data_IF_497235374901
#
_entry.id   IF_497235374901
#
_cell.length_a   1.000
_cell.length_b   1.000
_cell.length_c   1.000
_cell.angle_alpha   90.00
_cell.angle_beta   90.00
_cell.angle_gamma   90.00
#
_symmetry.space_group_name_H-M   'P 1'
#
loop_
_entity.id
_entity.type
_entity.pdbx_description
1 polymer ?
#
# COMPACT_ATOMS: atom_id res chain seq x y z
N UNK A 1 23.52 -9.40 -12.79
CA UNK A 1 22.10 -9.35 -13.21
C UNK A 1 21.02 -8.60 -13.39
N UNK A 2 20.37 -8.67 -14.09
CA UNK A 2 19.39 -8.06 -14.10
C UNK A 2 18.41 -7.65 -12.69
N UNK A 3 17.71 -7.09 -12.03
CA UNK A 3 16.99 -6.96 -10.97
C UNK A 3 15.78 -8.00 -11.17
N UNK A 4 15.25 -8.70 -9.96
CA UNK A 4 13.90 -9.27 -10.46
C UNK A 4 13.11 -8.88 -10.42
N UNK A 5 12.98 -7.26 -10.79
CA UNK A 5 11.90 -6.52 -11.26
C UNK A 5 11.92 -5.84 -12.91
N UNK A 6 13.48 -6.23 -13.39
CA UNK A 6 13.53 -5.56 -14.86
C UNK A 6 12.36 -5.04 -15.54
N UNK A 7 12.52 -4.35 -15.96
CA UNK A 7 11.02 -4.24 -16.77
C UNK A 7 9.87 -4.11 -16.59
N UNK A 8 9.95 -4.00 -15.52
CA UNK A 8 8.38 -4.48 -15.02
C UNK A 8 7.98 -2.42 -14.52
N UNK A 9 6.95 -2.06 -14.31
CA UNK A 9 6.23 -1.25 -14.29
C UNK A 9 5.75 -0.83 -12.72
N UNK A 10 5.97 -0.38 -11.74
CA UNK A 10 5.60 0.03 -10.47
C UNK A 10 4.08 0.73 -10.02
N UNK A 11 3.13 1.05 -9.92
CA UNK A 11 2.48 1.89 -9.53
C UNK A 11 1.80 2.09 -8.56
N UNK A 12 2.82 2.90 -7.58
CA UNK A 12 2.89 3.14 -6.25
C UNK A 12 1.71 4.31 -5.61
N UNK A 13 -0.05 3.78 -5.22
CA UNK A 13 -0.24 4.68 -4.34
C UNK A 13 0.14 5.26 -2.83
N UNK A 14 0.11 6.94 -2.29
CA UNK A 14 0.66 7.47 -1.30
C UNK A 14 2.09 7.22 -1.26
N UNK A 15 2.37 7.50 -2.14
CA UNK A 15 3.95 6.76 -2.36
C UNK A 15 4.49 8.03 -1.77
N UNK A 16 4.46 9.15 -1.32
CA UNK A 16 5.07 9.93 -1.46
C UNK A 16 5.89 10.05 0.02
N UNK A 17 5.54 9.35 1.04
CA UNK A 17 6.22 9.31 2.30
C UNK A 17 6.55 7.69 2.95
N UNK A 18 6.67 7.34 4.03
CA UNK A 18 6.60 6.41 5.12
C UNK A 18 6.77 5.01 4.35
N UNK A 19 5.67 4.02 4.67
CA UNK A 19 5.24 2.57 3.96
C UNK A 19 5.30 2.94 2.35
N UNK A 20 4.06 3.83 1.85
CA UNK A 20 4.42 3.91 0.29
C UNK A 20 5.73 4.59 -0.12
N UNK A 21 6.65 5.16 0.20
CA UNK A 21 8.14 5.22 -0.11
C UNK A 21 8.82 4.63 -0.03
N UNK A 22 9.01 3.63 1.07
CA UNK A 22 9.49 2.51 1.14
C UNK A 22 9.49 1.39 0.28
N UNK A 23 8.12 0.96 -0.12
CA UNK A 23 7.64 -0.31 -1.13
C UNK A 23 8.20 0.55 -2.19
N UNK A 24 7.95 1.61 -2.43
CA UNK A 24 8.56 2.29 -4.09
C UNK A 24 9.76 1.99 -4.27
N UNK A 25 10.49 2.60 -3.31
CA UNK A 25 12.59 2.87 -3.55
C UNK A 25 12.40 1.21 -3.65
N UNK A 26 12.38 -0.10 -2.36
CA UNK A 26 12.46 -1.49 -2.88
C UNK A 26 12.03 -2.06 -3.88
N UNK A 27 10.65 -1.44 -4.59
CA UNK A 27 10.61 -2.22 -5.91
C UNK A 27 11.79 -1.21 -6.88
N UNK A 28 11.60 -0.65 -6.89
CA UNK A 28 12.62 0.25 -8.11
C UNK A 28 14.50 -0.38 -7.80
N UNK A 29 15.05 -0.43 -6.43
CA UNK A 29 16.58 -1.08 -6.46
C UNK A 29 15.82 -2.49 -6.97
N UNK A 30 15.08 -3.34 -6.87
CA UNK A 30 14.84 -4.34 -7.88
C UNK A 30 14.69 -4.13 -9.07
N UNK A 31 14.67 -3.16 -10.01
CA UNK A 31 14.69 -2.95 -11.44
C UNK A 31 13.17 -2.54 -11.82
N UNK A 32 12.62 -2.09 -10.71
CA UNK A 32 11.15 -1.78 -11.58
C UNK A 32 11.25 -0.06 -12.00
N UNK A 33 10.38 0.15 -12.97
CA UNK A 33 9.81 1.50 -12.99
C UNK A 33 8.82 1.84 -12.25
N UNK A 34 8.94 2.94 -11.40
CA UNK A 34 8.05 3.85 -10.67
C UNK A 34 7.33 4.64 -11.06
N UNK A 35 5.64 4.77 -10.87
CA UNK A 35 4.94 5.80 -11.09
C UNK A 35 4.39 5.84 -9.74
N UNK A 36 5.09 7.03 -9.07
CA UNK A 36 4.86 7.55 -7.72
C UNK A 36 3.44 8.15 -8.03
N UNK A 37 2.56 7.87 -7.38
CA UNK A 37 1.09 8.37 -6.82
C UNK A 37 0.94 8.89 -5.69
N UNK A 38 0.46 9.83 -5.41
CA UNK A 38 -0.08 10.82 -3.91
C UNK A 38 -0.84 11.96 -4.40
N UNK A 39 -1.38 12.94 -3.89
CA UNK A 39 -1.84 14.60 -3.45
C UNK A 39 -0.77 15.54 -3.65
N UNK A 40 0.03 15.21 -2.79
CA UNK A 40 1.44 15.81 -2.64
C UNK A 40 2.70 15.87 -3.67
N UNK A 41 2.23 16.66 -4.75
CA UNK A 41 3.92 17.24 -5.69
C UNK A 41 4.61 17.29 -5.07
N UNK A 42 5.07 18.32 -4.00
CA UNK A 42 6.30 18.50 -3.71
C UNK A 42 6.84 17.12 -2.73
N UNK A 43 5.77 16.54 -1.87
CA UNK A 43 6.81 15.55 -0.87
C UNK A 43 6.88 14.09 -2.57
N UNK A 44 6.26 14.20 -3.20
CA UNK A 44 6.59 13.20 -4.55
C UNK A 44 8.10 13.64 -5.36
N UNK A 45 7.93 14.83 -5.55
CA UNK A 45 9.36 15.06 -6.23
C UNK A 45 10.40 14.65 -5.56
N UNK A 46 10.57 14.95 -4.04
CA UNK A 46 11.63 14.41 -3.04
C UNK A 46 11.58 13.00 -3.31
N UNK A 47 10.70 12.57 -3.14
CA UNK A 47 10.92 10.53 -3.58
C UNK A 47 11.48 10.35 -4.25
N UNK A 48 11.66 11.18 -5.59
CA UNK A 48 11.97 11.11 -7.20
C UNK A 48 12.64 11.37 -7.31
N UNK A 49 13.12 12.08 -6.35
CA UNK A 49 14.92 12.92 -6.36
C UNK A 49 15.46 11.62 -5.65
N UNK A 50 15.09 10.99 -4.28
CA UNK A 50 15.86 9.94 -3.90
C UNK A 50 16.25 8.68 -4.81
N UNK A 51 14.93 8.52 -5.54
CA UNK A 51 14.98 7.60 -6.71
C UNK A 51 15.97 7.36 -7.45
N UNK A 52 16.08 8.75 -8.13
CA UNK A 52 17.35 9.07 -9.12
C UNK A 52 18.33 9.26 -8.39
N UNK A 53 18.57 9.63 -7.43
CA UNK A 53 20.09 9.17 -6.67
C UNK A 53 20.43 8.09 -6.95
N UNK A 54 19.66 6.95 -6.33
CA UNK A 54 19.85 5.26 -6.57
C UNK A 54 20.02 4.73 -8.26
N UNK A 55 19.82 5.61 -9.02
CA UNK A 55 19.42 4.86 -9.82
C UNK A 55 17.82 4.49 -10.86
N UNK A 56 17.04 4.73 -9.97
CA UNK A 56 16.10 3.96 -10.16
C UNK A 56 14.96 4.55 -10.93
N UNK A 57 14.40 4.64 -12.02
CA UNK A 57 14.00 5.35 -12.94
C UNK A 57 12.40 5.69 -12.62
N UNK A 58 11.71 6.97 -11.88
CA UNK A 58 10.56 7.28 -11.74
C UNK A 58 9.66 8.31 -12.34
N UNK A 59 8.74 8.53 -12.50
CA UNK A 59 7.51 9.54 -12.67
C UNK A 59 6.64 9.50 -11.53
N UNK A 60 6.26 11.21 -11.47
CA UNK A 60 5.43 11.71 -10.17
C UNK A 60 3.78 11.84 -11.00
N UNK A 61 2.77 11.49 -10.46
CA UNK A 61 1.77 11.55 -11.03
C UNK A 61 1.19 12.11 -9.78
N UNK A 62 -0.07 13.00 -9.79
CA UNK A 62 -1.13 13.38 -8.66
C UNK A 62 -2.59 13.62 -9.36
N UNK A 63 -2.77 12.82 -7.88
CA UNK A 63 -4.36 11.92 -8.07
C UNK A 63 -4.84 12.05 -6.55
N UNK A 64 -5.86 12.25 -6.37
CA UNK A 64 -6.79 11.73 -5.33
C UNK A 64 -7.52 10.11 -5.79
N UNK A 65 -7.28 8.96 -4.92
CA UNK A 65 -7.52 7.53 -4.76
C UNK A 65 -9.24 7.77 -4.66
N UNK A 66 -9.65 8.56 -3.87
CA UNK A 66 -10.91 8.88 -3.08
C UNK A 66 -11.96 9.28 -4.43
N UNK A 67 -11.19 10.02 -5.60
CA UNK A 67 -12.20 10.65 -6.13
C UNK A 67 -11.81 9.71 -7.95
N UNK A 68 -13.23 9.20 -8.30
CA UNK A 68 -13.33 8.78 -9.76
C UNK A 68 -12.49 9.32 -10.98
N UNK A 69 -13.02 11.07 -11.04
CA UNK A 69 -12.47 11.60 -12.58
C UNK A 69 -11.14 11.93 -12.09
N UNK A 70 -10.54 11.69 -10.99
CA UNK A 70 -9.03 11.58 -10.67
C UNK A 70 -8.15 10.54 -10.98
N UNK A 71 -8.68 9.67 -10.62
CA UNK A 71 -8.18 7.96 -10.96
C UNK A 71 -8.17 7.97 -12.48
N UNK A 72 -9.15 8.33 -13.36
CA UNK A 72 -9.27 8.23 -14.77
C UNK A 72 -8.65 9.05 -15.57
N UNK A 73 -8.21 10.31 -15.14
CA UNK A 73 -7.24 11.35 -15.38
C UNK A 73 -5.80 10.38 -15.12
N UNK A 74 -5.60 9.99 -13.97
CA UNK A 74 -4.54 9.47 -13.74
C UNK A 74 -4.07 8.13 -14.32
N UNK A 75 -4.72 7.69 -15.01
CA UNK A 75 -4.62 5.92 -15.86
C UNK A 75 -4.58 6.68 -16.83
N UNK A 76 -4.94 8.19 -17.91
CA UNK A 76 -4.87 8.53 -19.22
C UNK A 76 -3.03 9.15 -19.00
N UNK A 77 -2.54 9.72 -18.14
CA UNK A 77 -1.48 10.15 -17.62
C UNK A 77 -0.38 9.23 -17.81
N UNK A 78 -0.73 8.02 -16.99
CA UNK A 78 0.19 6.91 -16.94
C UNK A 78 0.61 5.75 -18.10
N UNK A 79 -0.73 5.81 -18.89
CA UNK A 79 -0.62 5.01 -19.86
C UNK A 79 0.22 6.03 -21.31
N UNK A 80 0.01 7.30 -21.04
CA UNK A 80 0.53 8.33 -21.92
C UNK A 80 2.26 8.05 -21.58
N UNK A 81 3.00 7.93 -20.29
CA UNK A 81 4.06 8.11 -20.13
C UNK A 81 5.04 7.15 -19.92
N UNK A 82 3.86 6.05 -19.70
CA UNK A 82 4.79 4.63 -19.66
C UNK A 82 4.16 3.50 -19.84
N UNK A 83 4.56 2.46 -20.38
CA UNK A 83 4.18 1.33 -21.34
C UNK A 83 3.24 0.19 -20.53
N UNK A 84 2.42 1.04 -19.56
CA UNK A 84 1.66 0.48 -18.72
C UNK A 84 2.29 -0.01 -17.24
N UNK A 85 1.30 -0.50 -16.36
CA UNK A 85 1.12 -1.23 -15.23
C UNK A 85 1.38 -2.68 -14.88
N UNK A 86 2.32 -2.99 -14.35
CA UNK A 86 2.39 -4.42 -14.34
C UNK A 86 2.48 -5.16 -12.83
N UNK A 87 2.80 -3.91 -11.72
CA UNK A 87 2.71 -3.59 -10.35
C UNK A 87 2.15 -2.65 -9.79
N UNK A 88 0.66 -3.12 -8.93
CA UNK A 88 -0.14 -2.25 -8.62
C UNK A 88 -0.19 -1.71 -6.94
N UNK A 89 0.45 -1.06 -6.25
CA UNK A 89 0.53 -1.32 -4.91
C UNK A 89 -0.83 -0.11 -4.14
N UNK A 90 -1.77 -0.19 -3.49
CA UNK A 90 -2.84 0.43 -2.88
C UNK A 90 -2.42 0.44 -1.09
N UNK A 91 -1.80 1.74 -1.25
CA UNK A 91 -1.03 1.84 -0.17
C UNK A 91 -1.87 3.20 0.65
N UNK A 92 -2.05 4.26 -0.74
CA UNK A 92 -2.51 5.47 0.50
C UNK A 92 -4.09 5.32 1.34
N UNK A 93 -3.69 5.59 2.35
CA UNK A 93 -4.64 5.86 3.35
C UNK A 93 -4.39 6.67 4.57
N UNK A 94 -5.19 6.43 5.36
CA UNK A 94 -6.00 7.61 6.55
C UNK A 94 -6.51 6.95 7.88
N UNK A 95 -6.26 7.74 8.59
CA UNK A 95 -6.76 7.12 10.04
C UNK A 95 -7.29 8.30 10.49
N UNK A 96 -8.76 8.37 11.04
CA UNK A 96 -9.23 9.25 12.23
C UNK A 96 -9.44 8.39 13.35
N UNK A 97 -9.24 9.30 15.04
CA UNK A 97 -9.31 8.25 16.07
C UNK A 97 -9.92 9.23 16.77
N UNK A 98 -11.37 8.55 16.53
CA UNK A 98 -12.23 9.15 17.67
C UNK A 98 -13.28 7.73 18.15
N UNK A 99 -14.20 8.29 19.37
CA UNK A 99 -15.12 7.27 19.66
C UNK A 99 -16.36 7.16 18.46
N UNK A 100 -17.10 6.53 18.79
CA UNK A 100 -18.11 5.87 17.59
C UNK A 100 -18.99 7.03 17.35
N UNK A 101 -19.59 7.97 18.64
CA UNK A 101 -20.62 8.97 18.55
C UNK A 101 -20.03 10.26 18.21
N UNK A 102 -18.87 10.15 18.37
CA UNK A 102 -18.18 11.59 18.06
C UNK A 102 -17.41 11.95 16.32
N UNK A 103 -17.97 10.84 15.82
CA UNK A 103 -17.60 10.74 14.09
C UNK A 103 -19.15 11.23 13.39
N UNK A 104 -18.46 12.00 12.48
CA UNK A 104 -19.29 12.69 11.56
C UNK A 104 -19.54 11.89 10.67
N UNK A 105 -20.35 11.88 10.11
CA UNK A 105 -20.90 11.05 8.59
C UNK A 105 -19.81 11.09 7.54
N UNK A 106 -19.29 12.28 7.26
CA UNK A 106 -18.60 12.52 6.42
C UNK A 106 -16.74 12.64 6.52
N UNK A 107 -16.09 12.32 7.71
CA UNK A 107 -15.32 12.21 8.32
C UNK A 107 -15.24 10.36 8.23
N UNK A 108 -16.47 9.84 8.62
CA UNK A 108 -16.59 8.47 8.58
C UNK A 108 -16.24 7.82 6.56
N UNK A 109 -16.92 8.66 5.57
CA UNK A 109 -16.79 8.37 4.77
C UNK A 109 -15.45 8.71 3.97
N UNK A 110 -14.64 9.79 4.31
CA UNK A 110 -13.18 9.85 3.73
C UNK A 110 -12.61 8.81 4.55
N UNK A 111 -12.56 8.15 5.31
CA UNK A 111 -11.94 6.80 6.02
C UNK A 111 -12.16 5.52 4.87
N UNK A 112 -12.98 5.82 4.57
CA UNK A 112 -13.83 4.39 3.50
C UNK A 112 -13.51 4.51 2.37
N UNK A 113 -13.79 5.75 1.39
CA UNK A 113 -13.50 6.33 0.50
C UNK A 113 -11.89 5.80 0.01
N UNK A 114 -11.04 6.68 1.00
CA UNK A 114 -10.04 6.75 0.74
C UNK A 114 -9.54 5.04 1.44
N UNK A 115 -9.69 4.73 1.83
CA UNK A 115 -8.82 3.28 2.44
C UNK A 115 -9.48 1.86 1.65
N UNK A 116 -10.96 2.05 1.40
CA UNK A 116 -11.43 0.58 0.34
C UNK A 116 -11.96 0.98 -1.17
N UNK A 117 -12.81 2.66 -1.33
CA UNK A 117 -13.47 2.95 -2.01
C UNK A 117 -12.09 2.99 -3.60
N UNK A 118 -11.53 3.73 -2.62
CA UNK A 118 -9.85 4.16 -3.41
C UNK A 118 -9.15 2.89 -4.11
N UNK A 119 -8.90 2.13 -3.38
CA UNK A 119 -8.07 0.85 -3.88
C UNK A 119 -8.65 0.31 -4.99
N UNK A 120 -10.59 0.17 -4.62
CA UNK A 120 -11.24 -0.35 -5.70
C UNK A 120 -11.72 0.08 -7.64
N UNK A 121 -11.63 1.56 -7.44
CA UNK A 121 -11.34 2.80 -8.57
C UNK A 121 -10.06 2.37 -9.15
N UNK A 122 -8.78 2.28 -8.10
CA UNK A 122 -7.55 2.08 -8.63
C UNK A 122 -7.60 0.92 -9.88
N UNK A 123 -7.92 -0.23 -8.78
CA UNK A 123 -7.94 -1.53 -9.44
C UNK A 123 -8.86 -1.71 -11.15
N UNK A 124 -9.85 -1.17 -10.71
CA UNK A 124 -10.90 -1.03 -12.22
C UNK A 124 -10.27 -0.25 -13.08
N UNK A 125 -9.28 0.92 -12.66
CA UNK A 125 -8.82 1.36 -14.06
C UNK A 125 -7.47 0.93 -14.27
N UNK A 126 -7.14 0.02 -13.74
CA UNK A 126 -5.45 -0.42 -14.72
C UNK A 126 -5.68 -2.27 -14.63
N UNK A 127 -6.65 -2.88 -13.82
CA UNK A 127 -6.20 -4.35 -14.31
C UNK A 127 -7.18 -4.30 -15.54
N UNK A 128 -7.78 -3.86 -16.33
CA UNK A 128 -7.27 -4.46 -17.90
C UNK A 128 -6.61 -4.00 -18.34
N UNK A 129 -5.34 -3.33 -18.12
CA UNK A 129 -4.02 -2.69 -18.74
C UNK A 129 -3.11 -4.01 -18.31
N UNK A 130 -3.59 -4.91 -17.60
CA UNK A 130 -2.31 -5.43 -16.80
C UNK A 130 -2.66 -7.27 -17.27
N UNK A 131 -3.98 -7.44 -17.67
CA UNK A 131 -5.04 -8.50 -18.69
C UNK A 131 -3.56 -9.03 -20.08
N UNK A 132 -3.86 -10.23 -20.03
CA UNK A 132 -3.19 -10.79 -21.49
C UNK A 132 -1.67 -10.63 -21.31
N UNK A 133 -0.73 -10.41 -20.00
CA UNK A 133 0.55 -10.22 -20.17
C UNK A 133 1.34 -11.25 -19.58
N UNK A 134 0.55 -12.44 -18.90
CA UNK A 134 1.44 -13.48 -18.27
C UNK A 134 1.81 -13.11 -16.53
N UNK A 135 1.86 -12.07 -16.86
CA UNK A 135 2.39 -11.38 -15.21
C UNK A 135 1.11 -10.06 -14.54
N UNK A 136 1.12 -10.01 -13.46
CA UNK A 136 0.33 -9.25 -12.57
C UNK A 136 0.67 -9.29 -11.14
N UNK A 137 0.51 -8.02 -10.58
CA UNK A 137 1.12 -8.23 -8.99
C UNK A 137 0.35 -6.89 -8.41
N UNK A 138 -0.73 -7.19 -7.63
CA UNK A 138 -1.32 -6.45 -6.75
C UNK A 138 -1.33 -6.41 -5.49
N UNK A 139 -0.75 -5.42 -4.68
CA UNK A 139 -0.49 -5.60 -3.42
C UNK A 139 -1.13 -4.68 -2.59
N UNK A 140 -2.46 -4.82 -2.01
CA UNK A 140 -3.17 -4.01 -1.16
C UNK A 140 -2.37 -3.81 0.74
N UNK A 141 -2.27 -2.69 1.06
CA UNK A 141 -1.76 -2.36 2.16
C UNK A 141 -3.38 -2.45 3.30
N UNK A 142 -3.39 -3.39 3.81
CA UNK A 142 -4.43 -3.67 4.61
C UNK A 142 -3.56 -2.94 5.97
N UNK A 143 -4.10 -3.81 7.23
CA UNK A 143 -3.46 -3.29 8.81
C UNK A 143 -3.64 -4.80 9.54
N UNK A 144 -2.98 -4.85 10.75
CA UNK A 144 -3.43 -5.39 12.08
C UNK A 144 -4.74 -5.55 12.25
N UNK A 145 -5.21 -4.04 11.94
CA UNK A 145 -6.81 -3.86 12.37
C UNK A 145 -7.57 -4.54 11.39
N UNK A 146 -6.92 -5.61 10.33
CA UNK A 146 -8.63 -6.54 9.50
C UNK A 146 -8.34 -7.38 10.71
N UNK A 147 -7.53 -7.99 11.49
CA UNK A 147 -7.29 -9.11 12.27
C UNK A 147 -7.98 -8.55 13.36
N UNK A 148 -7.36 -7.87 14.25
CA UNK A 148 -7.66 -7.30 15.47
C UNK A 148 -8.47 -6.22 15.60
N UNK A 149 -9.01 -5.14 16.22
CA UNK A 149 -9.34 -4.34 16.77
C UNK A 149 -8.50 -3.51 18.14
N UNK A 150 -8.78 -2.02 18.05
CA UNK A 150 -8.25 -1.36 18.94
C UNK A 150 -9.64 0.10 18.90
N UNK A 151 -9.89 0.31 20.17
CA UNK A 151 -10.45 1.42 20.35
C UNK A 151 -10.70 2.29 19.50
N UNK A 152 -11.37 3.33 19.23
CA UNK A 152 -11.73 4.55 18.76
C UNK A 152 -11.01 4.37 17.11
N UNK A 153 -10.87 3.58 17.09
CA UNK A 153 -10.43 2.97 15.08
C UNK A 153 -11.63 2.14 14.25
N UNK A 154 -12.81 3.00 14.57
CA UNK A 154 -14.00 1.84 13.84
C UNK A 154 -14.40 2.14 12.42
N UNK A 155 -14.00 2.81 11.76
CA UNK A 155 -13.76 3.59 10.33
C UNK A 155 -12.61 2.85 9.63
N UNK A 156 -11.32 2.61 10.33
CA UNK A 156 -10.57 2.72 9.93
C UNK A 156 -10.01 0.69 10.31
N UNK A 157 -10.97 0.40 10.68
CA UNK A 157 -10.73 -1.23 11.51
C UNK A 157 -11.62 -1.69 10.25
N UNK A 158 -13.23 -1.27 9.95
CA UNK A 158 -14.01 -1.69 8.63
C UNK A 158 -13.69 -1.39 7.38
N UNK A 159 -12.75 -0.55 7.36
CA UNK A 159 -12.06 -0.24 5.84
C UNK A 159 -10.96 -1.13 5.69
N UNK A 160 -10.37 -1.61 6.64
CA UNK A 160 -9.22 -2.72 6.19
C UNK A 160 -9.22 -3.83 6.54
N UNK A 161 -10.67 -4.45 7.13
CA UNK A 161 -11.53 -5.43 6.77
C UNK A 161 -11.90 -6.00 5.51
N UNK A 162 -12.88 -4.79 5.02
CA UNK A 162 -13.12 -4.71 4.08
C UNK A 162 -12.36 -4.58 2.63
N UNK A 163 -11.21 -4.15 2.85
CA UNK A 163 -9.88 -4.40 1.68
C UNK A 163 -9.42 -5.49 1.76
N UNK A 164 -9.52 -6.76 3.33
CA UNK A 164 -8.68 -8.10 3.05
C UNK A 164 -10.06 -8.66 2.71
N UNK A 165 -11.53 -8.58 2.47
CA UNK A 165 -12.31 -9.20 1.97
C UNK A 165 -12.12 -8.78 0.25
N UNK A 166 -11.95 -7.62 -0.21
CA UNK A 166 -12.03 -7.03 -1.44
C UNK A 166 -10.92 -7.91 -2.27
N UNK A 167 -9.43 -8.01 -1.45
CA UNK A 167 -8.16 -8.59 -1.88
C UNK A 167 -8.14 -10.19 -1.93
N UNK A 168 -9.33 -10.91 -1.19
CA UNK A 168 -9.55 -12.57 -1.59
C UNK A 168 -10.48 -12.55 -2.82
N UNK A 169 -11.40 -11.81 -3.05
CA UNK A 169 -12.19 -12.03 -4.35
C UNK A 169 -11.76 -11.43 -5.43
N UNK A 170 -11.01 -10.66 -5.16
CA UNK A 170 -10.10 -10.09 -7.09
C UNK A 170 -9.30 -11.27 -6.92
N UNK A 171 -8.29 -11.77 -6.30
CA UNK A 171 -7.44 -12.94 -6.21
C UNK A 171 -7.90 -13.72 -7.17
N UNK A 172 -9.36 -14.01 -6.52
CA UNK A 172 -9.72 -15.12 -7.53
C UNK A 172 -10.31 -15.04 -8.81
N UNK A 173 -10.74 -13.85 -8.58
CA UNK A 173 -11.17 -13.05 -10.24
C UNK A 173 -10.08 -12.91 -11.50
N UNK A 174 -9.05 -12.63 -10.73
CA UNK A 174 -8.04 -12.82 -11.90
C UNK A 174 -6.83 -13.59 -11.74
N UNK A 175 -7.04 -14.78 -11.05
CA UNK A 175 -6.19 -15.68 -11.47
C UNK A 175 -5.84 -16.24 -12.05
N UNK A 176 -7.19 -16.47 -13.34
CA UNK A 176 -7.05 -17.05 -14.72
C UNK A 176 -5.79 -16.01 -15.82
N UNK A 177 -5.74 -14.62 -15.32
CA UNK A 177 -5.23 -13.54 -16.21
C UNK A 177 -3.51 -13.54 -15.48
N UNK A 178 -3.13 -14.77 -14.35
CA UNK A 178 -1.84 -14.76 -13.94
C UNK A 178 -1.54 -13.49 -13.10
N UNK A 179 -2.92 -13.10 -12.87
CA UNK A 179 -2.14 -11.50 -11.89
C UNK A 179 -2.34 -12.44 -10.50
N UNK A 180 -1.56 -12.35 -9.65
CA UNK A 180 -1.70 -12.36 -7.76
C UNK A 180 -2.08 -11.32 -7.12
N UNK A 181 -2.87 -11.19 -6.12
CA UNK A 181 -3.78 -10.36 -5.34
C UNK A 181 -3.23 -10.92 -3.91
N UNK A 182 -2.58 -9.87 -3.10
CA UNK A 182 -2.21 -10.05 -1.90
C UNK A 182 -2.06 -9.06 -1.24
N UNK A 183 -2.22 -8.94 0.42
CA UNK A 183 -2.73 -8.33 1.78
C UNK A 183 -1.35 -8.22 2.00
N UNK A 184 -0.83 -7.21 2.41
CA UNK A 184 0.07 -6.99 3.83
C UNK A 184 -0.52 -6.36 4.56
N UNK A 185 -0.35 -6.94 6.10
CA UNK A 185 -1.10 -6.11 7.08
C UNK A 185 0.42 -5.33 8.08
N UNK A 186 0.68 -4.69 8.06
CA UNK A 186 1.44 -3.75 8.59
C UNK A 186 0.94 -3.63 10.40
N UNK A 187 1.64 -4.07 11.28
CA UNK A 187 1.46 -3.75 12.83
C UNK A 187 2.07 -2.04 13.22
N UNK A 188 3.14 -2.46 13.65
CA UNK A 188 4.10 -1.24 14.54
C UNK A 188 4.82 -0.72 14.08
N UNK A 189 4.96 0.21 13.06
CA UNK A 189 6.38 1.08 12.19
C UNK A 189 6.39 2.77 12.47
N UNK A 190 7.54 3.46 12.57
CA UNK A 190 7.61 4.47 12.73
C UNK A 190 7.26 5.17 11.26
N UNK A 191 6.13 5.84 11.45
CA UNK A 191 5.98 6.61 10.00
C UNK A 191 5.17 8.02 10.67
N UNK A 192 4.84 9.12 10.21
CA UNK A 192 3.91 10.37 10.60
C UNK A 192 2.50 9.87 11.40
N UNK A 193 2.00 8.91 10.72
CA UNK A 193 0.72 8.38 11.42
C UNK A 193 0.80 7.91 12.60
N UNK A 194 2.01 7.22 12.87
CA UNK A 194 2.07 6.29 14.13
C UNK A 194 3.18 7.42 14.99
N UNK A 195 3.60 8.45 14.48
CA UNK A 195 4.34 9.24 15.39
C UNK A 195 3.70 9.89 16.52
N UNK A 196 2.49 9.95 17.04
CA UNK A 196 1.98 10.74 18.47
C UNK A 196 1.98 9.71 19.20
N UNK A 197 2.15 8.54 19.04
CA UNK A 197 2.29 7.21 19.86
C UNK A 197 4.13 7.05 20.20
N UNK A 198 4.49 7.31 19.16
CA UNK A 198 6.31 6.80 19.21
C UNK A 198 6.87 8.36 19.97
N UNK A 199 6.58 9.53 20.19
CA UNK A 199 6.88 10.92 20.16
C UNK A 199 6.32 10.56 21.83
N UNK A 200 5.52 9.78 22.25
CA UNK A 200 5.01 10.06 23.54
C UNK A 200 5.63 8.83 24.75
N UNK A 201 6.90 8.65 25.28
CA UNK A 201 7.40 8.01 25.98
C UNK A 201 7.13 6.71 26.74
N UNK A 202 5.71 7.30 27.67
CA UNK A 202 4.91 6.22 28.14
C UNK A 202 4.05 5.49 26.78
N UNK A 203 3.28 6.18 26.17
CA UNK A 203 2.34 5.48 25.11
C UNK A 203 3.51 4.44 24.23
N UNK A 204 4.71 4.92 24.04
CA UNK A 204 5.90 3.92 23.26
C UNK A 204 6.35 2.89 24.12
N UNK A 205 6.80 2.79 25.46
CA UNK A 205 6.93 2.07 26.03
C UNK A 205 5.61 0.81 26.31
N UNK A 206 5.00 1.00 26.29
CA UNK A 206 2.96 0.42 26.99
C UNK A 206 3.28 -0.30 25.45
N UNK A 207 3.52 0.25 24.28
CA UNK A 207 2.96 -0.25 22.96
C UNK A 207 4.23 -1.67 22.63
N UNK A 208 5.73 -1.22 22.81
CA UNK A 208 6.90 -1.91 22.17
C UNK A 208 6.95 -3.18 23.56
N UNK A 209 6.02 -3.09 24.79
CA UNK A 209 5.56 -4.34 25.71
C UNK A 209 4.73 -4.93 25.02
N UNK A 210 4.02 -4.37 24.09
CA UNK A 210 3.02 -5.79 23.46
C UNK A 210 3.67 -5.87 22.08
N UNK A 211 4.47 -5.53 21.70
CA UNK A 211 5.11 -6.31 20.66
C UNK A 211 6.33 -7.71 20.97
N UNK A 212 5.81 -9.08 20.76
CA UNK A 212 6.75 -9.97 21.31
C UNK A 212 8.16 -9.56 20.56
N UNK A 213 8.24 -9.02 19.30
CA UNK A 213 9.80 -8.75 19.09
C UNK A 213 10.73 -7.77 19.89
N UNK A 214 9.95 -6.91 20.90
CA UNK A 214 10.10 -5.87 21.57
C UNK A 214 10.94 -4.31 21.17
N UNK A 215 10.33 -4.03 19.89
CA UNK A 215 10.62 -2.64 18.36
C UNK A 215 9.67 -2.80 17.51
N UNK A 216 9.80 -1.29 17.35
CA UNK A 216 8.73 -0.73 15.94
C UNK A 216 9.90 -1.30 15.13
N UNK A 217 8.73 -1.98 13.65
CA UNK A 217 9.37 -2.39 12.48
C UNK A 217 9.51 -1.87 11.86
N UNK A 218 11.01 -1.99 10.82
CA UNK A 218 11.45 -0.88 10.08
C UNK A 218 11.07 -1.22 8.43
N UNK A 219 10.50 -0.04 8.07
CA UNK A 219 9.49 0.31 6.92
C UNK A 219 10.38 -0.53 5.83
N UNK A 220 11.53 -0.49 5.82
CA UNK A 220 12.17 -1.10 4.51
C UNK A 220 11.85 -2.36 5.10
N UNK A 221 11.60 -3.21 5.34
CA UNK A 221 11.08 -4.77 5.94
C UNK A 221 9.37 -4.95 5.08
N UNK A 222 8.73 -4.19 4.86
CA UNK A 222 7.73 -4.09 4.21
C UNK A 222 8.03 -3.51 2.88
N UNK A 223 9.17 -3.01 2.76
CA UNK A 223 9.59 -2.99 0.66
C UNK A 223 9.98 -4.21 0.27
N UNK A 224 11.16 -5.03 1.32
CA UNK A 224 11.50 -6.04 0.83
C UNK A 224 10.30 -7.37 0.86
N UNK A 225 9.30 -7.40 1.69
CA UNK A 225 8.39 -8.44 1.46
C UNK A 225 7.25 -7.86 0.06
N UNK A 226 6.80 -6.67 -0.14
CA UNK A 226 6.53 -6.34 -1.39
C UNK A 226 7.15 -6.96 -2.25
N UNK A 227 8.46 -6.82 -2.31
CA UNK A 227 9.43 -7.07 -3.55
C UNK A 227 9.19 -8.47 -3.83
N UNK A 228 9.39 -9.13 -2.59
CA UNK A 228 9.30 -10.58 -2.79
C UNK A 228 7.90 -11.10 -3.10
N UNK A 229 6.59 -10.58 -3.23
CA UNK A 229 5.40 -10.99 -3.38
C UNK A 229 5.04 -10.37 -4.95
N UNK A 230 5.86 -9.66 -5.43
CA UNK A 230 5.97 -8.94 -6.89
C UNK A 230 6.95 -9.84 -7.62
N UNK A 231 7.65 -10.92 -7.34
CA UNK A 231 8.57 -11.50 -8.12
C UNK A 231 7.91 -12.52 -8.98
N UNK A 232 8.25 -13.22 -8.96
CA UNK A 232 8.10 -14.50 -10.02
C UNK A 232 8.14 -15.62 -9.15
N UNK A 233 8.97 -15.61 -8.29
CA UNK A 233 9.11 -16.36 -6.96
C UNK A 233 8.24 -16.90 -5.74
N UNK A 234 7.43 -15.53 -5.95
CA UNK A 234 5.50 -15.63 -5.64
C UNK A 234 4.45 -15.91 -5.99
N UNK A 235 4.93 -16.93 -7.18
CA UNK A 235 3.66 -16.50 -8.10
C UNK A 235 2.90 -17.78 -7.84
N UNK A 236 2.93 -18.43 -6.93
CA UNK A 236 1.89 -19.38 -6.12
C UNK A 236 1.16 -18.82 -4.69
N UNK A 237 1.69 -17.38 -4.73
CA UNK A 237 1.33 -16.61 -3.59
C UNK A 237 -0.21 -15.81 -4.38
N UNK A 238 -1.37 -15.96 -3.67
CA UNK A 238 -2.38 -15.01 -4.52
C UNK A 238 -3.77 -15.21 -2.80
N UNK A 239 -4.73 -14.41 -2.76
CA UNK A 239 -5.94 -14.34 -2.09
C UNK A 239 -5.17 -13.95 -0.45
N UNK A 240 -3.78 -14.04 -0.02
CA UNK A 240 -3.37 -14.40 1.10
C UNK A 240 -3.50 -12.95 1.75
N UNK A 241 -2.86 -12.46 3.40
CA UNK A 241 -2.90 -11.25 4.11
C UNK A 241 -1.30 -11.68 4.90
N UNK A 242 -0.08 -11.21 4.64
CA UNK A 242 1.11 -11.26 5.54
C UNK A 242 0.80 -10.08 6.68
N UNK A 243 0.96 -10.73 7.72
CA UNK A 243 0.88 -9.87 8.59
C UNK A 243 2.37 -9.93 8.92
N UNK A 244 2.92 -8.59 9.35
CA UNK A 244 4.46 -8.15 9.32
C UNK A 244 3.81 -7.27 10.31
N UNK A 245 4.52 -7.72 11.75
CA UNK A 245 3.75 -6.90 13.27
C UNK A 245 4.78 -7.07 14.76
N UNK A 246 5.76 -7.76 14.20
CA UNK A 246 6.89 -8.68 15.14
C UNK A 246 6.17 -9.38 16.57
N UNK A 247 4.62 -9.81 16.15
CA UNK A 247 3.98 -10.89 16.60
C UNK A 247 2.68 -10.12 17.56
N UNK A 248 2.26 -8.94 17.22
CA UNK A 248 1.30 -8.18 17.79
C UNK A 248 0.45 -8.79 17.64
N UNK A 249 -0.32 -9.24 17.16
CA UNK A 249 -1.48 -10.07 16.78
C UNK A 249 -1.77 -11.79 17.47
N UNK A 250 -0.52 -12.36 17.72
CA UNK A 250 -0.22 -13.49 18.29
C UNK A 250 -0.57 -13.54 20.14
N UNK A 251 -1.21 -12.72 20.66
CA UNK A 251 -1.56 -12.76 21.67
C UNK A 251 -3.19 -13.04 21.90
#
# INVERSE_FOLDING_TARGET
>A
MPGKLAGRTALVTGASRGIGEAIALSLGEAGATLALVSRDAKSLGEVSEKARRLGIKSEVFTADVSNEASVEHLKAEVLARLDGVNILVNNAGINIRKPINDFTTAEWRSVIDTNLIGPFLVCRAFVPTMKGHGYGRIINLTSTMSHVATANRTAYAASKAGLLGFTRALAIELAPEAITVNGISPGWFETELTRPIWNNPEANENLVQRIPLGRWGDVSDIGKLATYLCSEEAGYITGTDILIDGGYTTQ
#
